data_IF_351300712264
#
_entry.id   IF_351300712264
#
_cell.length_a   1.000
_cell.length_b   1.000
_cell.length_c   1.000
_cell.angle_alpha   90.00
_cell.angle_beta   90.00
_cell.angle_gamma   90.00
#
_symmetry.space_group_name_H-M   'P 1'
#
loop_
_entity.id
_entity.type
_entity.pdbx_description
1 polymer ?
#
# COMPACT_ATOMS: atom_id res chain seq x y z
N UNK A 1 -6.85 49.57 -48.42
CA UNK A 1 -6.63 48.29 -48.31
C UNK A 1 -7.61 47.52 -47.66
N UNK A 2 -8.00 46.92 -48.55
CA UNK A 2 -9.49 45.72 -48.31
C UNK A 2 -8.95 44.05 -48.22
N UNK A 3 -9.46 43.99 -46.62
CA UNK A 3 -9.40 42.16 -46.53
C UNK A 3 -10.40 41.63 -46.67
N UNK A 4 -10.67 40.61 -48.06
CA UNK A 4 -11.26 39.88 -47.89
C UNK A 4 -11.13 38.89 -47.25
N UNK A 5 -12.48 38.79 -46.22
CA UNK A 5 -12.88 37.20 -45.34
C UNK A 5 -13.10 36.25 -46.38
N UNK A 6 -12.52 35.52 -46.80
CA UNK A 6 -13.17 34.21 -47.24
C UNK A 6 -13.77 32.98 -46.23
N UNK A 7 -15.24 33.06 -46.22
CA UNK A 7 -15.37 32.37 -45.07
C UNK A 7 -15.88 30.71 -45.65
N UNK A 8 -14.40 29.86 -45.69
CA UNK A 8 -14.97 28.76 -46.13
C UNK A 8 -15.69 27.93 -45.33
N UNK A 9 -16.96 27.54 -46.13
CA UNK A 9 -17.60 26.33 -45.28
C UNK A 9 -17.41 25.12 -45.10
N UNK A 10 -16.52 24.44 -44.24
CA UNK A 10 -16.55 23.37 -44.17
C UNK A 10 -18.21 22.30 -44.29
N UNK A 11 -17.85 21.69 -45.25
CA UNK A 11 -19.15 20.53 -45.23
C UNK A 11 -18.26 19.21 -45.25
N UNK A 12 -18.55 18.70 -43.12
CA UNK A 12 -18.46 17.72 -42.67
C UNK A 12 -18.71 16.45 -43.54
N UNK A 13 -18.07 15.64 -44.09
CA UNK A 13 -18.49 14.43 -45.22
C UNK A 13 -18.70 13.94 -43.87
N UNK A 14 -20.24 12.91 -43.78
CA UNK A 14 -20.27 11.54 -42.62
C UNK A 14 -19.40 10.39 -43.69
N UNK A 15 -18.07 10.69 -43.18
CA UNK A 15 -17.27 9.57 -43.57
C UNK A 15 -16.32 9.64 -43.21
N UNK A 16 -15.98 10.33 -41.95
CA UNK A 16 -14.55 10.40 -41.06
C UNK A 16 -14.30 9.06 -40.47
N UNK A 17 -13.70 8.40 -41.10
CA UNK A 17 -12.56 7.00 -40.42
C UNK A 17 -13.05 7.41 -38.75
N UNK A 18 -13.10 6.50 -38.09
CA UNK A 18 -13.12 6.16 -36.77
C UNK A 18 -11.51 6.30 -36.18
N UNK A 19 -11.35 7.35 -36.25
CA UNK A 19 -10.48 7.80 -35.84
C UNK A 19 -10.05 6.02 -34.39
N UNK A 20 -9.41 5.10 -34.47
CA UNK A 20 -8.88 4.36 -33.41
C UNK A 20 -8.62 4.80 -32.35
N UNK A 21 -9.05 5.57 -30.97
CA UNK A 21 -8.43 6.22 -30.32
C UNK A 21 -7.51 5.38 -29.42
N UNK A 22 -5.85 5.47 -29.74
CA UNK A 22 -5.12 4.54 -29.30
C UNK A 22 -5.41 3.78 -28.27
N UNK A 23 -5.29 2.65 -28.01
CA UNK A 23 -5.61 1.31 -27.03
C UNK A 23 -5.05 2.57 -25.62
N UNK A 24 -5.45 3.11 -25.11
CA UNK A 24 -5.31 3.29 -23.56
C UNK A 24 -5.07 2.54 -22.54
N UNK A 25 -3.62 2.24 -22.09
CA UNK A 25 -3.57 1.04 -20.83
C UNK A 25 -2.62 1.60 -20.24
N UNK A 26 -3.25 1.32 -18.55
CA UNK A 26 -2.42 1.79 -17.12
C UNK A 26 -1.50 0.85 -17.19
N UNK A 27 -0.01 0.71 -16.65
CA UNK A 27 0.18 -0.13 -16.20
C UNK A 27 0.72 0.57 -14.96
N UNK A 28 0.23 -0.76 -13.97
CA UNK A 28 0.34 -1.18 -12.53
C UNK A 28 1.31 -2.12 -12.23
N UNK A 29 2.35 -1.19 -11.52
CA UNK A 29 3.24 -2.48 -10.66
C UNK A 29 2.69 -2.74 -9.07
N UNK A 30 2.45 -3.77 -9.01
CA UNK A 30 1.38 -4.28 -7.80
C UNK A 30 2.89 -5.05 -6.52
N UNK A 31 3.23 -4.74 -5.22
CA UNK A 31 3.95 -4.99 -4.19
C UNK A 31 3.33 -6.55 -3.78
N UNK A 32 2.20 -7.23 -4.49
CA UNK A 32 1.89 -8.68 -3.96
C UNK A 32 2.34 -9.56 -5.24
N UNK A 33 2.79 -11.11 -4.62
CA UNK A 33 2.47 -12.12 -5.66
C UNK A 33 1.45 -12.37 -6.20
N UNK A 34 1.22 -12.95 -7.85
CA UNK A 34 0.15 -13.19 -8.10
C UNK A 34 -0.62 -14.32 -7.44
N UNK A 35 0.08 -15.24 -6.43
CA UNK A 35 -0.43 -16.09 -5.67
C UNK A 35 -1.26 -15.64 -4.50
N UNK A 36 -1.05 -14.35 -4.44
CA UNK A 36 -1.98 -14.26 -2.78
C UNK A 36 -3.26 -14.04 -3.31
N UNK A 37 -4.02 -13.48 -1.82
CA UNK A 37 -5.67 -13.23 -2.09
C UNK A 37 -5.50 -12.12 -2.44
N UNK A 38 -5.22 -11.12 -2.15
CA UNK A 38 -5.11 -9.82 -2.85
C UNK A 38 -5.15 -9.65 -4.39
N UNK A 39 -3.77 -10.31 -4.91
CA UNK A 39 -3.99 -10.02 -6.44
C UNK A 39 -5.18 -10.25 -6.98
N UNK A 40 -6.30 -11.38 -6.20
CA UNK A 40 -7.73 -11.93 -7.04
C UNK A 40 -8.25 -10.44 -6.61
N UNK A 41 -8.71 -9.73 -5.97
CA UNK A 41 -8.88 -8.43 -5.26
C UNK A 41 -8.70 -7.47 -6.59
N UNK A 42 -7.53 -7.69 -6.80
CA UNK A 42 -6.66 -6.49 -7.50
C UNK A 42 -7.12 -6.77 -9.52
N UNK A 43 -6.81 -7.65 -9.54
CA UNK A 43 -7.76 -8.35 -10.98
C UNK A 43 -9.41 -8.01 -10.92
N UNK A 44 -10.01 -8.68 -9.79
CA UNK A 44 -11.57 -7.98 -10.55
C UNK A 44 -11.82 -6.61 -10.32
N UNK A 45 -10.84 -6.14 -9.68
CA UNK A 45 -10.91 -4.44 -9.77
C UNK A 45 -10.41 -3.81 -10.94
N UNK A 46 -9.02 -4.18 -11.60
CA UNK A 46 -8.67 -3.99 -12.86
C UNK A 46 -10.11 -4.52 -13.90
N UNK A 47 -10.75 -5.53 -14.32
CA UNK A 47 -11.55 -6.01 -14.77
C UNK A 47 -12.71 -5.37 -14.94
N UNK A 48 -13.23 -4.85 -13.52
CA UNK A 48 -14.36 -4.27 -13.53
C UNK A 48 -14.40 -2.66 -14.17
N UNK A 49 -12.63 -1.95 -13.76
CA UNK A 49 -12.74 -1.10 -14.15
C UNK A 49 -12.81 -1.13 -16.26
N UNK A 50 -12.00 -1.27 -16.34
CA UNK A 50 -11.91 -1.93 -17.82
C UNK A 50 -13.47 -2.30 -18.57
N UNK A 51 -14.07 -2.89 -18.01
CA UNK A 51 -15.58 -3.03 -18.31
C UNK A 51 -16.37 -2.16 -18.16
N UNK A 52 -15.82 -1.03 -17.47
CA UNK A 52 -16.07 0.52 -17.42
C UNK A 52 -15.85 1.25 -18.04
N UNK A 53 -14.89 1.86 -18.37
CA UNK A 53 -14.11 2.51 -18.64
C UNK A 53 -13.75 2.68 -20.32
N UNK A 54 -13.53 1.35 -21.01
CA UNK A 54 -12.95 0.33 -21.82
C UNK A 54 -11.17 0.65 -21.87
N UNK A 55 -10.56 1.08 -20.92
CA UNK A 55 -8.94 1.32 -20.80
C UNK A 55 -8.37 0.13 -20.15
N UNK A 56 -7.83 -0.45 -20.54
CA UNK A 56 -6.96 -1.86 -19.76
C UNK A 56 -6.09 -1.25 -18.88
N UNK A 57 -5.97 -2.70 -18.01
CA UNK A 57 -4.84 -2.77 -16.73
C UNK A 57 -4.04 -3.79 -17.24
N UNK A 58 -2.87 -3.08 -16.99
CA UNK A 58 -1.78 -4.22 -17.07
C UNK A 58 -0.92 -4.10 -16.15
N UNK A 59 -1.35 -5.66 -14.99
CA UNK A 59 -0.58 -5.45 -13.40
C UNK A 59 0.60 -6.25 -13.83
N UNK A 60 1.49 -6.01 -13.35
CA UNK A 60 2.92 -6.09 -13.22
C UNK A 60 3.02 -7.04 -11.71
N UNK A 61 3.57 -7.98 -11.25
CA UNK A 61 3.40 -8.90 -9.84
C UNK A 61 4.72 -8.41 -9.58
N UNK A 62 5.48 -7.74 -8.87
CA UNK A 62 6.66 -7.29 -8.47
C UNK A 62 7.00 -7.90 -7.58
N UNK A 63 6.19 -8.66 -6.67
CA UNK A 63 6.34 -8.63 -5.08
C UNK A 63 7.21 -7.83 -4.11
N UNK A 64 7.46 -8.14 -3.00
CA UNK A 64 8.01 -7.15 -2.04
C UNK A 64 9.26 -6.54 -2.62
N UNK A 65 9.73 -7.05 -4.10
CA UNK A 65 10.86 -6.41 -4.77
C UNK A 65 10.86 -5.12 -5.37
N UNK A 66 9.69 -4.70 -5.43
CA UNK A 66 9.01 -3.34 -5.98
C UNK A 66 9.61 -2.26 -5.44
N UNK A 67 10.03 -2.25 -4.04
CA UNK A 67 10.66 -1.78 -2.80
C UNK A 67 11.73 -0.91 -3.67
N UNK A 68 12.92 -2.13 -3.89
CA UNK A 68 14.18 -1.33 -4.86
C UNK A 68 14.22 -1.87 -6.83
N UNK A 69 13.13 -1.90 -6.63
CA UNK A 69 12.82 -1.81 -8.24
C UNK A 69 12.43 -0.47 -8.74
N UNK A 70 11.36 0.21 -8.01
CA UNK A 70 10.27 1.11 -7.99
C UNK A 70 11.15 2.28 -8.68
N UNK A 71 11.98 3.07 -7.91
CA UNK A 71 13.11 4.41 -8.14
C UNK A 71 13.96 4.09 -9.30
N UNK A 72 14.46 3.01 -9.48
CA UNK A 72 15.36 2.40 -10.68
C UNK A 72 14.61 3.22 -11.88
N UNK A 73 13.31 2.34 -11.82
CA UNK A 73 12.75 2.32 -13.30
C UNK A 73 12.03 3.33 -13.61
N UNK A 74 11.45 4.37 -12.49
CA UNK A 74 10.94 5.64 -12.59
C UNK A 74 12.03 6.58 -12.99
N UNK A 75 13.21 6.45 -12.50
CA UNK A 75 14.20 7.39 -13.38
C UNK A 75 15.17 6.54 -14.59
N UNK A 76 14.92 5.64 -15.18
CA UNK A 76 15.12 4.76 -16.48
C UNK A 76 13.46 5.48 -17.53
N UNK A 77 12.43 6.20 -16.53
CA UNK A 77 11.34 6.41 -17.18
C UNK A 77 10.67 5.47 -17.79
N UNK A 78 10.66 4.44 -17.41
CA UNK A 78 9.41 2.86 -17.71
C UNK A 78 8.36 3.87 -17.33
N UNK A 79 7.25 3.21 -18.06
CA UNK A 79 6.05 3.66 -17.99
C UNK A 79 5.42 2.81 -16.44
N UNK A 80 5.15 3.83 -15.47
CA UNK A 80 4.29 3.10 -14.18
C UNK A 80 3.57 4.04 -14.26
N UNK A 81 2.03 3.97 -14.53
CA UNK A 81 1.13 4.84 -14.29
C UNK A 81 0.66 4.58 -12.68
N UNK A 82 0.51 3.53 -12.66
CA UNK A 82 0.29 2.93 -11.09
C UNK A 82 1.03 2.19 -9.99
N UNK A 83 1.26 2.35 -9.04
CA UNK A 83 2.08 1.28 -8.09
C UNK A 83 1.80 0.90 -6.80
N UNK A 84 1.66 0.45 -5.98
CA UNK A 84 1.29 0.27 -4.73
C UNK A 84 2.62 -0.29 -3.54
N UNK A 85 2.82 0.08 -2.58
CA UNK A 85 3.81 0.03 -1.60
C UNK A 85 3.39 0.66 -0.35
N UNK A 86 4.45 0.36 0.82
CA UNK A 86 4.09 1.18 2.12
C UNK A 86 3.96 2.51 2.21
N UNK A 87 2.96 3.28 1.89
CA UNK A 87 2.55 4.76 1.61
C UNK A 87 3.40 5.81 2.55
N UNK A 88 4.27 5.22 3.92
CA UNK A 88 5.10 5.99 4.40
C UNK A 88 6.26 6.47 3.00
N UNK A 89 6.99 5.39 2.98
CA UNK A 89 8.01 5.22 2.02
C UNK A 89 7.83 6.43 0.59
N UNK A 90 6.84 5.90 0.19
CA UNK A 90 6.06 6.93 -1.27
C UNK A 90 6.29 8.26 -1.10
N UNK A 91 5.66 8.97 0.07
CA UNK A 91 5.86 10.10 0.42
C UNK A 91 6.89 10.23 0.78
N UNK A 92 7.83 9.76 1.61
CA UNK A 92 9.26 9.96 1.90
C UNK A 92 10.11 10.01 0.53
N UNK A 93 10.33 8.48 0.16
CA UNK A 93 10.98 8.64 -0.95
C UNK A 93 10.96 8.47 -2.49
N UNK A 94 9.23 8.43 -2.57
CA UNK A 94 9.03 8.99 -4.12
C UNK A 94 8.36 9.60 -4.28
N UNK A 95 7.97 11.08 -3.51
CA UNK A 95 7.54 12.49 -3.20
C UNK A 95 7.43 12.67 -4.70
N UNK A 96 8.54 13.23 -5.61
CA UNK A 96 8.42 13.69 -7.20
C UNK A 96 8.32 12.87 -7.89
N UNK A 97 7.73 11.58 -7.88
CA UNK A 97 7.16 10.92 -9.01
C UNK A 97 5.72 10.86 -8.64
N UNK A 98 5.10 11.45 -7.36
CA UNK A 98 3.48 11.17 -7.13
C UNK A 98 3.00 12.37 -7.61
N UNK A 99 1.59 12.21 -7.88
CA UNK A 99 0.74 13.01 -8.10
C UNK A 99 -0.15 13.55 -7.23
N UNK A 100 -0.79 14.41 -6.60
CA UNK A 100 -1.29 14.77 -5.76
C UNK A 100 -2.74 14.42 -5.89
N UNK A 101 -3.29 13.62 -5.16
CA UNK A 101 -4.71 13.02 -5.59
C UNK A 101 -6.04 13.36 -5.02
N UNK A 102 -6.01 14.99 -4.18
CA UNK A 102 -7.01 15.37 -3.34
C UNK A 102 -8.24 15.41 -4.38
N UNK A 103 -8.15 15.27 -5.98
CA UNK A 103 -9.13 16.36 -6.83
C UNK A 103 -9.95 15.17 -7.34
N UNK A 104 -9.18 13.56 -7.08
CA UNK A 104 -9.43 12.85 -7.65
C UNK A 104 -10.20 12.14 -6.75
N UNK A 105 -9.79 12.01 -5.35
CA UNK A 105 -10.23 11.34 -4.09
C UNK A 105 -11.64 12.18 -3.67
N UNK A 106 -11.50 13.32 -3.97
CA UNK A 106 -12.97 14.05 -3.93
C UNK A 106 -14.23 13.97 -4.84
N UNK A 107 -13.75 13.47 -6.22
CA UNK A 107 -15.06 12.89 -6.89
C UNK A 107 -15.60 11.57 -6.93
N UNK A 108 -15.03 10.87 -5.53
CA UNK A 108 -15.39 9.62 -4.83
C UNK A 108 -15.93 9.56 -3.86
N UNK A 109 -15.68 10.44 -3.38
CA UNK A 109 -16.09 10.49 -1.53
C UNK A 109 -15.21 9.78 -1.07
N UNK A 110 -13.83 9.78 -1.15
CA UNK A 110 -12.94 8.79 -0.86
C UNK A 110 -13.36 9.23 0.76
N UNK A 111 -12.61 10.35 1.39
CA UNK A 111 -12.80 10.49 2.86
C UNK A 111 -13.74 9.67 3.60
N UNK A 112 -15.28 9.59 3.03
CA UNK A 112 -16.21 8.83 3.80
C UNK A 112 -16.13 7.65 3.54
N UNK A 113 -15.12 6.80 3.36
CA UNK A 113 -14.62 5.18 2.98
C UNK A 113 -13.49 5.29 3.89
N UNK A 114 -12.76 5.88 4.02
CA UNK A 114 -11.47 5.68 5.27
C UNK A 114 -11.98 5.77 6.50
N UNK A 115 -10.98 5.44 7.49
CA UNK A 115 -10.71 5.66 8.76
C UNK A 115 -10.13 6.84 8.78
N UNK A 116 -10.44 7.94 9.58
CA UNK A 116 -10.15 9.21 9.67
C UNK A 116 -8.84 9.31 10.03
N UNK A 117 -8.51 8.60 11.03
CA UNK A 117 -6.94 8.57 11.80
C UNK A 117 -6.42 8.07 10.75
N UNK A 118 -6.38 7.20 9.55
CA UNK A 118 -5.78 6.66 8.43
C UNK A 118 -5.57 8.11 7.68
N UNK A 119 -6.58 8.80 7.07
CA UNK A 119 -6.54 9.71 6.45
C UNK A 119 -5.47 10.94 7.12
N UNK A 120 -5.36 10.91 7.97
CA UNK A 120 -5.18 12.03 8.82
C UNK A 120 -3.32 12.18 9.11
N UNK A 121 -3.14 10.62 9.53
CA UNK A 121 -1.64 9.72 9.41
C UNK A 121 -0.98 10.47 7.83
N UNK A 122 -2.03 9.82 6.45
CA UNK A 122 -1.80 9.86 5.10
C UNK A 122 -1.07 11.18 4.78
N UNK A 123 -2.41 12.10 4.99
CA UNK A 123 -1.74 13.83 5.22
C UNK A 123 -0.66 14.50 5.85
N UNK A 124 -0.70 13.95 6.84
CA UNK A 124 0.68 14.25 7.92
C UNK A 124 2.24 13.41 7.57
N UNK A 125 2.34 12.60 6.61
CA UNK A 125 3.41 11.94 5.55
C UNK A 125 3.20 13.08 4.35
N UNK A 126 2.09 13.41 3.80
CA UNK A 126 2.37 13.81 3.07
C UNK A 126 2.41 15.08 2.71
N UNK A 127 2.84 15.64 4.06
CA UNK A 127 3.25 16.92 4.47
C UNK A 127 1.76 18.26 4.37
N UNK A 128 0.65 17.61 4.26
CA UNK A 128 -0.87 18.21 4.03
C UNK A 128 -1.39 18.11 2.79
N UNK A 129 -0.46 17.09 1.40
CA UNK A 129 -1.03 16.78 0.60
C UNK A 129 -1.39 14.72 0.56
N UNK A 130 -2.57 14.45 -0.16
CA UNK A 130 -2.51 12.91 -0.20
C UNK A 130 -1.81 12.35 -1.63
N UNK A 131 -0.92 12.00 -1.64
CA UNK A 131 -0.04 11.62 -2.79
C UNK A 131 -0.41 9.89 -2.66
N UNK A 132 -0.92 9.26 -1.87
CA UNK A 132 -1.72 7.92 -2.21
C UNK A 132 -2.64 7.70 -1.80
N UNK A 133 -3.46 6.66 -2.17
CA UNK A 133 -4.71 6.30 -1.26
C UNK A 133 -5.07 4.75 -0.85
N UNK A 134 -4.89 4.62 1.32
CA UNK A 134 -4.57 3.93 1.45
C UNK A 134 -5.45 3.08 1.13
N UNK A 135 -5.37 1.91 0.68
CA UNK A 135 -6.55 0.38 0.98
C UNK A 135 -6.69 -0.72 1.84
N UNK A 136 -5.40 -0.69 1.54
CA UNK A 136 -5.13 -1.80 3.46
C UNK A 136 -4.53 -1.40 4.46
N UNK A 137 -5.04 -0.97 5.52
CA UNK A 137 -4.14 -1.00 6.60
C UNK A 137 -3.56 -1.94 7.59
N UNK A 138 -2.75 -2.49 7.92
CA UNK A 138 -2.29 -3.32 8.74
C UNK A 138 -1.82 -3.37 10.45
N UNK A 139 -1.72 -3.84 10.92
CA UNK A 139 -1.50 -3.45 12.48
C UNK A 139 -0.48 -4.89 13.04
N UNK A 140 0.97 -4.29 13.12
CA UNK A 140 1.78 -5.09 13.88
C UNK A 140 1.14 -5.49 15.32
N UNK A 141 1.74 -6.48 15.26
CA UNK A 141 1.52 -7.45 17.20
C UNK A 141 2.11 -8.31 17.13
N UNK A 142 2.27 -9.35 18.38
CA UNK A 142 2.82 -10.51 18.95
C UNK A 142 1.83 -11.40 18.82
N UNK A 143 2.02 -12.47 17.33
CA UNK A 143 0.95 -13.15 17.42
C UNK A 143 1.71 -14.50 18.20
N UNK A 144 0.47 -15.22 18.21
CA UNK A 144 0.52 -16.71 19.06
C UNK A 144 0.24 -17.90 18.05
N UNK A 145 0.83 -18.85 17.85
CA UNK A 145 -0.03 -20.53 17.36
C UNK A 145 -0.49 -20.63 18.87
N UNK A 146 -2.19 -20.77 18.56
CA UNK A 146 -3.49 -21.52 19.82
C UNK A 146 -2.86 -22.70 20.34
N UNK A 147 -2.84 -23.97 19.27
CA UNK A 147 -1.89 -25.32 19.65
C UNK A 147 -0.50 -25.36 20.13
N UNK A 148 0.08 -24.93 19.86
CA UNK A 148 1.45 -24.61 21.07
C UNK A 148 1.65 -23.64 21.74
N UNK A 149 0.57 -23.08 22.03
CA UNK A 149 0.35 -22.31 23.05
C UNK A 149 -0.45 -23.06 23.96
N UNK A 150 -0.99 -24.07 24.12
CA UNK A 150 -1.63 -25.22 24.69
C UNK A 150 -0.70 -26.06 25.37
N UNK A 151 0.31 -26.57 24.33
CA UNK A 151 1.17 -27.49 24.29
C UNK A 151 2.18 -27.43 25.27
N UNK A 152 2.95 -26.12 25.46
CA UNK A 152 3.52 -25.58 26.79
C UNK A 152 2.41 -25.20 27.53
N UNK A 153 1.64 -25.74 28.26
CA UNK A 153 1.20 -26.18 29.12
C UNK A 153 0.38 -24.40 29.80
N UNK A 154 0.13 -23.57 28.44
CA UNK A 154 -0.33 -21.99 28.65
C UNK A 154 -2.02 -22.28 27.98
N UNK A 155 -2.34 -21.18 28.83
CA UNK A 155 -4.01 -20.93 29.06
C UNK A 155 -4.48 -19.13 28.43
N UNK A 156 -5.94 -19.41 28.01
CA UNK A 156 -6.06 -17.76 27.84
C UNK A 156 -5.86 -16.74 28.76
N UNK A 157 -5.92 -17.04 30.20
CA UNK A 157 -5.26 -16.20 31.28
C UNK A 157 -3.65 -15.94 31.24
N UNK A 158 -3.05 -16.63 30.81
CA UNK A 158 -1.43 -16.32 30.47
C UNK A 158 -1.27 -15.45 29.18
N UNK A 159 -2.09 -15.31 28.14
CA UNK A 159 -1.84 -14.00 27.50
C UNK A 159 -1.48 -12.89 28.24
N UNK A 160 -0.06 -12.31 27.75
CA UNK A 160 0.23 -10.89 28.53
C UNK A 160 -0.14 -9.95 27.85
N UNK A 161 -0.57 -8.90 28.88
CA UNK A 161 -0.81 -7.30 28.83
C UNK A 161 0.23 -6.66 28.93
N UNK A 162 1.06 -6.88 29.49
CA UNK A 162 2.45 -6.38 30.37
C UNK A 162 3.79 -6.97 29.40
N UNK A 163 4.98 -6.25 29.32
CA UNK A 163 6.46 -6.83 28.99
C UNK A 163 6.55 -7.69 29.76
N UNK A 164 6.50 -7.19 31.43
CA UNK A 164 6.93 -8.10 31.97
C UNK A 164 6.22 -9.57 32.21
N UNK A 165 4.75 -9.79 32.10
CA UNK A 165 4.42 -11.16 31.68
C UNK A 165 4.51 -11.36 30.53
N UNK A 166 5.04 -10.97 29.07
CA UNK A 166 5.24 -11.79 28.19
C UNK A 166 7.08 -12.46 28.57
N UNK A 167 7.87 -11.46 29.48
CA UNK A 167 9.02 -12.04 29.52
C UNK A 167 8.94 -13.58 30.20
N UNK A 168 7.79 -13.96 31.22
CA UNK A 168 7.40 -14.72 31.79
C UNK A 168 7.06 -15.33 31.44
N UNK A 169 5.76 -15.57 30.54
CA UNK A 169 5.51 -16.21 29.26
C UNK A 169 6.92 -17.03 28.29
N UNK A 170 8.04 -16.40 27.80
CA UNK A 170 8.59 -16.96 27.09
C UNK A 170 9.55 -17.91 28.31
N UNK A 171 9.57 -17.21 29.13
CA UNK A 171 10.45 -18.05 30.34
C UNK A 171 9.77 -19.56 30.25
N UNK A 172 7.94 -19.06 30.75
CA UNK A 172 7.69 -20.36 31.03
C UNK A 172 8.03 -21.80 29.61
N UNK A 173 7.57 -21.03 28.35
CA UNK A 173 7.61 -21.48 27.25
C UNK A 173 9.29 -22.51 27.04
N UNK A 174 10.26 -21.28 27.53
CA UNK A 174 11.66 -22.00 27.23
C UNK A 174 11.92 -23.06 27.97
N UNK A 175 11.69 -23.01 29.15
CA UNK A 175 11.50 -24.47 30.83
C UNK A 175 10.56 -25.28 30.59
N UNK A 176 9.74 -25.40 29.68
CA UNK A 176 9.05 -26.24 29.34
C UNK A 176 9.87 -27.37 28.68
N UNK A 177 9.14 -28.73 28.66
CA UNK A 177 9.67 -29.49 28.16
C UNK A 177 9.18 -30.14 26.54
N UNK A 178 8.26 -29.19 26.30
CA UNK A 178 7.74 -29.36 24.31
C UNK A 178 9.39 -29.04 23.41
N UNK A 179 10.00 -28.16 23.62
CA UNK A 179 11.36 -28.04 22.74
C UNK A 179 11.11 -26.52 21.82
N UNK A 180 9.69 -25.60 21.79
CA UNK A 180 9.47 -24.80 21.26
C UNK A 180 10.03 -23.72 21.43
N UNK A 181 10.34 -22.72 20.66
CA UNK A 181 11.03 -21.40 20.66
C UNK A 181 9.96 -20.56 21.02
N UNK A 182 10.13 -19.56 22.29
CA UNK A 182 9.42 -18.78 23.09
C UNK A 182 9.27 -17.44 22.69
N UNK A 183 9.88 -17.24 21.00
CA UNK A 183 9.84 -16.02 20.42
C UNK A 183 10.32 -16.33 18.84
N UNK A 184 9.53 -16.07 17.77
CA UNK A 184 10.59 -16.17 15.96
C UNK A 184 10.02 -14.38 16.22
N UNK A 185 11.05 -14.49 14.99
CA UNK A 185 10.87 -12.60 14.13
C UNK A 185 11.36 -13.13 13.41
N UNK A 186 10.92 -12.80 11.62
CA UNK A 186 11.49 -12.35 10.92
C UNK A 186 12.28 -11.78 10.82
N UNK A 187 13.59 -11.48 9.96
CA UNK A 187 15.01 -10.64 9.88
C UNK A 187 13.82 -9.53 9.33
N UNK A 188 13.94 -9.26 8.50
CA UNK A 188 13.10 -7.97 7.83
C UNK A 188 12.11 -7.05 8.95
N UNK A 189 11.96 -7.81 10.05
CA UNK A 189 11.01 -7.19 11.11
C UNK A 189 11.36 -7.26 12.19
N UNK A 190 12.79 -7.39 12.54
CA UNK A 190 13.18 -7.63 13.89
C UNK A 190 13.60 -5.64 13.54
N UNK A 191 13.21 -5.11 13.24
CA UNK A 191 13.63 -3.43 13.13
C UNK A 191 12.05 -2.80 13.64
N UNK A 192 10.98 -3.78 13.69
CA UNK A 192 9.83 -2.99 14.07
C UNK A 192 9.87 -3.32 15.86
N UNK A 193 10.09 -4.34 16.32
CA UNK A 193 10.69 -5.01 17.61
C UNK A 193 11.32 -3.52 18.17
N UNK A 194 12.29 -3.45 17.28
CA UNK A 194 13.68 -2.39 18.13
C UNK A 194 12.37 -1.14 18.05
N UNK A 195 11.92 -0.53 17.12
CA UNK A 195 11.14 0.83 17.69
C UNK A 195 10.19 0.54 18.42
N UNK A 196 9.24 -0.18 18.92
CA UNK A 196 8.26 -0.63 19.73
C UNK A 196 9.34 -0.48 20.89
N UNK A 197 10.52 -0.97 21.46
CA UNK A 197 11.07 -0.86 22.59
C UNK A 197 12.08 0.44 22.54
N UNK A 198 12.29 1.51 21.43
CA UNK A 198 12.20 2.48 21.64
C UNK A 198 11.43 3.25 22.24
N UNK A 199 10.16 3.46 21.41
CA UNK A 199 9.10 3.77 22.13
C UNK A 199 8.85 3.90 23.50
N UNK A 200 8.49 2.75 23.91
CA UNK A 200 8.40 2.08 25.19
C UNK A 200 8.94 2.80 26.21
N UNK A 201 10.45 3.09 26.02
CA UNK A 201 11.83 3.47 26.49
C UNK A 201 12.21 5.75 26.30
N UNK A 202 11.59 5.87 25.33
CA UNK A 202 11.69 6.96 25.21
C UNK A 202 10.08 7.90 24.98
N UNK A 203 9.13 6.91 24.94
CA UNK A 203 7.40 7.54 24.27
C UNK A 203 7.71 7.75 23.14
N UNK A 204 6.38 7.90 22.37
CA UNK A 204 5.72 7.70 21.49
C UNK A 204 6.57 9.46 20.87
N UNK A 205 6.48 10.32 21.22
CA UNK A 205 6.62 11.54 20.77
C UNK A 205 7.94 11.75 20.04
N UNK A 206 8.61 11.21 20.79
CA UNK A 206 10.54 10.98 21.00
C UNK A 206 11.02 10.31 19.70
N UNK A 207 10.11 9.00 19.08
CA UNK A 207 10.23 7.81 18.00
C UNK A 207 9.66 9.06 16.84
N UNK A 208 9.02 9.34 17.01
CA UNK A 208 8.43 10.29 15.57
C UNK A 208 9.42 11.15 15.23
N UNK A 209 10.01 12.32 15.78
CA UNK A 209 11.18 12.53 15.60
C UNK A 209 12.53 12.53 14.82
#
# INVERSE_FOLDING_TARGET
LSMLFATGAVTVSASDEITEIPEQSIVYWSMWEEDEPQADVIREAAEAYEEATGISVEIQWKGRGIRSLIEPALDAGEQIDLFDDDYQRMAQEHRDYLAELKGMADTVDYEKHIMPVLLEQVKNWGNGELLAMPYQPYITGVWYNKDLWEEAGLTEQDIPDTWEKLIRVCRKIKNSDSGLSAMTCDEEYVNLLYGYQLARYLGQEKVQQ
#
